data_IF_218008218520
#
_entry.id   IF_218008218520
#
_cell.length_a   1.000
_cell.length_b   1.000
_cell.length_c   1.000
_cell.angle_alpha   90.00
_cell.angle_beta   90.00
_cell.angle_gamma   90.00
#
_symmetry.space_group_name_H-M   'P 1'
#
loop_
_entity.id
_entity.type
_entity.pdbx_description
1 polymer ?
#
# COMPACT_ATOMS: atom_id res chain seq x y z
N UNK A 1 7.39 23.00 5.82
CA UNK A 1 6.48 22.60 6.24
C UNK A 1 5.51 21.49 5.82
N UNK A 2 5.69 20.72 5.31
CA UNK A 2 4.19 19.69 4.88
C UNK A 2 3.02 19.49 5.58
N UNK A 3 1.62 20.20 5.06
CA UNK A 3 0.55 20.41 5.86
C UNK A 3 0.09 19.22 5.19
N UNK A 4 -0.76 18.71 6.23
CA UNK A 4 -1.88 17.36 6.04
C UNK A 4 -3.13 18.09 5.33
N UNK A 5 -3.81 17.12 4.44
CA UNK A 5 -4.77 17.27 4.17
C UNK A 5 -6.17 17.70 4.42
N UNK A 6 -6.88 19.07 4.19
CA UNK A 6 -7.76 19.32 4.58
C UNK A 6 -9.17 18.62 4.50
N UNK A 7 -9.77 18.74 5.38
CA UNK A 7 -11.12 17.62 5.18
C UNK A 7 -11.44 18.06 3.27
N UNK A 8 -11.58 18.43 2.37
CA UNK A 8 -12.22 18.99 1.30
C UNK A 8 -11.12 18.58 0.13
N UNK A 9 -9.75 18.02 0.74
CA UNK A 9 -8.45 17.15 -0.30
C UNK A 9 -8.86 15.71 -0.08
N UNK A 10 -9.30 15.33 0.96
CA UNK A 10 -9.53 14.06 2.12
C UNK A 10 -11.35 13.60 0.90
N UNK A 11 -11.93 14.23 0.70
CA UNK A 11 -12.97 14.31 0.38
C UNK A 11 -13.23 13.78 -1.22
N UNK A 12 -11.78 14.77 -2.37
CA UNK A 12 -11.72 14.21 -3.21
C UNK A 12 -10.94 13.43 -3.77
N UNK A 13 -9.46 13.19 -2.64
CA UNK A 13 -8.88 12.61 -3.19
C UNK A 13 -8.93 11.10 -2.69
N UNK A 14 -9.52 10.81 -1.70
CA UNK A 14 -9.48 9.43 -1.03
C UNK A 14 -10.38 8.38 -1.47
N UNK A 15 -11.77 9.07 -2.17
CA UNK A 15 -12.98 8.33 -2.51
C UNK A 15 -12.03 6.71 -4.20
N UNK A 16 -11.30 7.77 -4.68
CA UNK A 16 -10.50 6.67 -5.71
C UNK A 16 -9.84 5.92 -4.93
N UNK A 17 -8.77 6.03 -3.69
CA UNK A 17 -8.09 5.58 -3.67
C UNK A 17 -8.63 4.05 -3.04
N UNK A 18 -10.19 4.68 -2.18
CA UNK A 18 -10.88 3.60 -1.65
C UNK A 18 -11.04 2.21 -2.74
N UNK A 19 -11.33 3.03 -3.63
CA UNK A 19 -12.13 1.99 -4.91
C UNK A 19 -11.17 1.05 -5.13
N UNK A 20 -9.81 1.58 -4.87
CA UNK A 20 -8.38 0.98 -5.43
C UNK A 20 -7.99 -0.19 -4.60
N UNK A 21 -8.99 -0.04 -3.57
CA UNK A 21 -8.23 -0.87 -2.38
C UNK A 21 -7.34 -0.40 -1.00
N UNK A 22 -7.37 1.00 -0.75
CA UNK A 22 -6.79 1.69 0.31
C UNK A 22 -7.29 1.89 1.29
N UNK A 23 -7.07 2.02 2.28
CA UNK A 23 -7.67 2.43 3.92
C UNK A 23 -7.63 2.65 4.65
N UNK A 24 -8.38 3.24 5.33
CA UNK A 24 -7.82 4.14 6.79
C UNK A 24 -7.33 3.40 7.87
N UNK A 25 -5.87 3.73 8.71
CA UNK A 25 -5.42 3.10 9.65
C UNK A 25 -6.68 3.24 10.70
N UNK A 26 -6.75 2.13 11.33
CA UNK A 26 -7.46 2.47 12.86
C UNK A 26 -6.37 3.46 13.86
N UNK A 27 -7.13 4.61 14.67
CA UNK A 27 -6.20 5.56 15.16
C UNK A 27 -4.90 5.77 14.86
N UNK A 28 -4.35 5.84 13.68
CA UNK A 28 -3.38 6.68 12.65
C UNK A 28 -3.39 7.23 11.74
N UNK A 29 -3.78 8.70 11.38
CA UNK A 29 -3.70 9.27 9.91
C UNK A 29 -2.75 8.68 8.89
N UNK A 30 -3.00 7.67 8.44
CA UNK A 30 -2.50 7.05 7.48
C UNK A 30 -3.34 6.13 6.86
N UNK A 31 -3.01 5.88 5.60
CA UNK A 31 -3.75 4.65 4.49
C UNK A 31 -2.57 3.43 4.46
N UNK A 32 -3.40 2.51 4.07
CA UNK A 32 -2.82 1.25 3.77
C UNK A 32 -3.23 0.72 2.66
N UNK A 33 -2.34 -0.13 2.56
CA UNK A 33 -2.80 -0.85 1.09
C UNK A 33 -2.13 -2.71 0.75
N UNK A 34 -2.93 -3.45 0.50
CA UNK A 34 -2.07 -5.08 0.21
C UNK A 34 -2.40 -5.56 -0.89
N UNK A 35 -1.00 -5.77 -1.33
CA UNK A 35 -1.19 -6.46 -2.57
C UNK A 35 -0.82 -8.14 -2.60
N UNK A 36 -1.53 -8.57 -3.66
CA UNK A 36 -1.06 -10.29 -3.43
C UNK A 36 -0.70 -10.79 -4.70
N UNK A 37 0.75 -10.51 -5.12
CA UNK A 37 1.26 -11.01 -6.37
C UNK A 37 1.41 -12.60 -6.69
N UNK A 38 1.59 -13.08 -7.68
CA UNK A 38 1.82 -14.92 -8.17
C UNK A 38 2.73 -14.79 -7.47
N UNK A 39 3.85 -14.52 -7.46
CA UNK A 39 4.85 -14.80 -6.30
C UNK A 39 6.24 -13.85 -5.87
N UNK A 40 7.27 -14.18 -5.67
CA UNK A 40 8.22 -12.99 -4.95
C UNK A 40 8.65 -12.03 -6.05
N UNK A 41 8.96 -12.61 -7.21
CA UNK A 41 9.26 -11.94 -8.23
C UNK A 41 8.74 -10.70 -8.39
N UNK A 42 8.08 -10.91 -8.98
CA UNK A 42 6.30 -10.17 -9.15
C UNK A 42 6.50 -8.91 -7.98
N UNK A 43 6.13 -9.15 -6.72
CA UNK A 43 6.06 -8.45 -5.60
C UNK A 43 7.57 -7.29 -5.50
N UNK A 44 8.56 -8.16 -5.78
CA UNK A 44 10.09 -7.34 -6.10
C UNK A 44 9.99 -6.61 -6.59
N UNK A 45 9.82 -6.96 -8.12
CA UNK A 45 9.64 -6.14 -9.19
C UNK A 45 8.50 -4.88 -9.31
N UNK A 46 7.64 -4.84 -8.52
CA UNK A 46 6.64 -3.75 -7.86
C UNK A 46 7.68 -2.99 -6.94
N UNK A 47 7.88 -3.48 -6.20
CA UNK A 47 8.85 -2.85 -4.83
C UNK A 47 9.90 -2.07 -5.22
N UNK A 48 10.68 -2.36 -5.74
CA UNK A 48 12.08 -2.08 -6.97
C UNK A 48 11.33 -0.58 -7.36
N UNK A 49 10.47 -0.59 -8.40
CA UNK A 49 9.89 0.39 -9.22
C UNK A 49 9.49 1.37 -8.21
N UNK A 50 8.35 0.84 -7.20
CA UNK A 50 8.13 1.99 -5.85
C UNK A 50 9.52 2.59 -5.16
N UNK A 51 10.95 1.53 -5.08
CA UNK A 51 11.63 2.65 -4.49
C UNK A 51 12.01 3.76 -5.03
N UNK A 52 12.40 3.50 -6.44
CA UNK A 52 12.89 4.48 -7.68
C UNK A 52 11.75 6.06 -7.15
N UNK A 53 10.49 5.51 -7.30
CA UNK A 53 9.19 6.89 -7.57
C UNK A 53 9.74 7.24 -5.83
N UNK A 54 9.76 6.35 -4.91
CA UNK A 54 9.80 6.98 -3.70
C UNK A 54 11.39 8.07 -3.48
N UNK A 55 11.92 7.63 -3.80
CA UNK A 55 13.30 8.69 -3.89
C UNK A 55 13.50 9.45 -4.42
N UNK A 56 12.79 9.41 -5.41
CA UNK A 56 12.18 10.92 -6.43
C UNK A 56 11.79 11.97 -6.04
N UNK A 57 10.80 11.35 -4.77
CA UNK A 57 9.89 11.84 -4.13
C UNK A 57 10.18 12.50 -3.04
N UNK A 58 11.49 12.06 -2.57
CA UNK A 58 11.61 12.02 -1.15
C UNK A 58 10.77 12.00 -0.30
N UNK A 59 10.14 10.99 -0.58
CA UNK A 59 9.21 10.44 0.28
C UNK A 59 8.55 9.28 0.41
N UNK A 60 8.84 8.19 1.24
CA UNK A 60 8.86 6.80 1.82
C UNK A 60 7.94 6.09 2.45
N UNK A 61 7.11 4.86 1.78
CA UNK A 61 6.46 4.14 1.95
C UNK A 61 6.83 3.09 3.67
N UNK A 62 5.69 2.58 4.30
CA UNK A 62 6.35 1.99 5.42
C UNK A 62 5.67 0.73 4.95
N UNK A 63 6.43 -0.62 4.71
CA UNK A 63 6.27 -1.60 4.08
C UNK A 63 6.56 -2.62 5.01
N UNK A 64 5.81 -4.10 4.62
CA UNK A 64 6.24 -5.48 5.07
C UNK A 64 6.22 -6.25 3.87
N UNK A 65 6.80 -7.38 3.71
CA UNK A 65 7.39 -7.85 2.20
C UNK A 65 6.95 -9.22 2.88
N UNK A 66 6.34 -9.99 2.62
CA UNK A 66 6.35 -11.75 2.62
C UNK A 66 5.97 -12.76 1.68
N UNK A 67 7.10 -12.98 0.61
CA UNK A 67 6.77 -13.32 -0.21
C UNK A 67 6.05 -12.68 -1.74
N UNK A 68 5.14 -13.13 -1.84
CA UNK A 68 3.96 -12.40 -2.35
C UNK A 68 3.20 -11.59 -2.41
N UNK A 69 3.82 -11.39 -1.13
CA UNK A 69 2.75 -10.08 -0.02
C UNK A 69 3.56 -8.96 -0.10
N UNK A 70 2.86 -7.63 -0.59
CA UNK A 70 3.29 -6.79 0.52
C UNK A 70 2.42 -5.45 0.87
N UNK A 71 2.42 -5.43 1.93
CA UNK A 71 1.76 -4.66 2.98
C UNK A 71 1.78 -3.04 2.64
N UNK A 72 1.44 -2.36 2.54
CA UNK A 72 2.17 -0.61 2.63
C UNK A 72 1.12 -0.28 2.99
N UNK A 73 2.06 1.22 4.11
CA UNK A 73 1.49 1.72 5.12
C UNK A 73 1.76 3.16 4.51
N UNK A 74 1.32 4.36 3.99
CA UNK A 74 1.65 5.48 3.98
C UNK A 74 0.97 6.57 4.78
N UNK A 75 2.29 7.66 5.23
CA UNK A 75 1.77 8.57 6.34
C UNK A 75 2.72 10.07 5.99
N UNK A 76 3.04 10.80 5.97
CA UNK A 76 3.50 12.00 6.17
C UNK A 76 4.50 12.21 7.93
N UNK A 77 5.65 11.42 7.98
CA UNK A 77 6.23 11.69 9.81
C UNK A 77 6.13 13.41 10.21
N UNK A 78 7.00 13.97 9.01
CA UNK A 78 7.07 15.33 9.28
C UNK A 78 5.65 16.44 9.65
N UNK A 79 4.37 15.87 8.80
CA UNK A 79 3.54 16.19 9.23
C UNK A 79 2.29 15.65 10.59
N UNK A 80 2.95 14.74 10.73
CA UNK A 80 2.41 13.39 11.67
C UNK A 80 0.57 13.23 10.70
N UNK A 81 0.81 13.00 9.68
CA UNK A 81 -0.19 12.66 9.24
C UNK A 81 -0.31 12.56 7.91
N UNK A 82 -1.30 12.46 7.07
CA UNK A 82 -1.55 12.04 5.54
C UNK A 82 -1.49 13.91 4.73
N UNK A 83 -0.57 13.39 3.76
CA UNK A 83 -0.45 14.74 2.86
C UNK A 83 -0.42 14.20 1.44
N UNK A 84 -0.43 15.68 0.44
CA UNK A 84 -0.42 15.18 -0.68
C UNK A 84 0.31 14.29 -1.55
N UNK A 85 1.73 14.53 -0.57
CA UNK A 85 2.44 13.23 -0.68
C UNK A 85 2.31 11.66 -0.82
N UNK A 86 1.38 11.18 0.25
CA UNK A 86 1.07 9.73 0.15
C UNK A 86 0.14 9.75 -0.91
N UNK A 87 -1.02 10.22 -0.74
CA UNK A 87 -1.83 10.53 -2.01
C UNK A 87 -1.58 10.28 -3.50
N UNK A 88 -0.16 11.24 -3.96
CA UNK A 88 0.28 10.82 -4.85
C UNK A 88 1.20 8.95 -5.04
N UNK A 89 1.98 9.46 -3.72
CA UNK A 89 2.77 7.84 -4.17
C UNK A 89 1.68 6.76 -4.23
N UNK A 90 0.83 6.66 -3.61
CA UNK A 90 -0.27 6.04 -3.37
C UNK A 90 -0.69 5.59 -5.16
N UNK A 91 -1.32 7.02 -5.60
CA UNK A 91 -1.41 6.35 -7.37
C UNK A 91 -0.67 6.10 -8.22
N UNK A 92 0.65 6.42 -7.94
CA UNK A 92 2.02 6.19 -8.25
C UNK A 92 2.12 4.53 -8.20
N UNK A 93 2.21 3.86 -7.17
CA UNK A 93 2.18 2.55 -6.49
C UNK A 93 1.10 1.62 -7.43
N UNK A 94 -0.31 2.14 -7.29
CA UNK A 94 -1.33 1.44 -8.00
C UNK A 94 -1.33 1.59 -9.50
N UNK A 95 -0.32 2.47 -9.98
CA UNK A 95 0.18 2.02 -11.90
C UNK A 95 0.88 1.43 -11.48
N UNK A 96 1.36 0.44 -10.74
CA UNK A 96 2.86 0.25 -11.10
C UNK A 96 2.41 -1.55 -10.49
N UNK A 97 1.42 -1.88 -10.09
CA UNK A 97 1.06 -3.33 -9.42
C UNK A 97 0.89 -3.88 -10.44
N UNK A 98 0.35 -3.86 -11.95
CA UNK A 98 -0.08 -4.50 -12.50
C UNK A 98 -1.16 -4.93 -11.98
N UNK A 99 -1.43 -6.39 -12.53
CA UNK A 99 -2.85 -7.40 -12.18
C UNK A 99 -2.65 -8.40 -10.89
N UNK A 100 -1.83 -7.70 -9.71
CA UNK A 100 -1.94 -7.76 -8.64
C UNK A 100 -3.18 -7.84 -7.90
N UNK A 101 -3.65 -8.94 -7.20
CA UNK A 101 -4.74 -9.06 -6.29
C UNK A 101 -4.68 -7.81 -5.53
N UNK A 102 -5.73 -7.39 -4.77
CA UNK A 102 -5.54 -6.75 -3.73
C UNK A 102 -6.65 -7.43 -2.39
N UNK A 103 -5.91 -7.48 -1.09
CA UNK A 103 -6.91 -7.42 -0.15
C UNK A 103 -7.74 -6.12 0.15
N UNK A 104 -9.16 -6.17 -0.44
CA UNK A 104 -9.97 -5.09 0.31
C UNK A 104 -10.40 -5.42 1.88
N UNK A 105 -10.66 -5.91 2.17
CA UNK A 105 -11.18 -6.22 4.09
C UNK A 105 -9.63 -6.52 4.57
N UNK A 106 -9.53 -5.05 5.18
CA UNK A 106 -8.26 -4.64 6.30
C UNK A 106 -8.39 -5.58 7.49
N UNK A 107 -9.30 -5.63 7.96
CA UNK A 107 -9.93 -6.53 9.34
C UNK A 107 -9.48 -7.77 9.54
N UNK A 108 -9.24 -8.54 8.11
CA UNK A 108 -8.83 -10.20 7.68
C UNK A 108 -7.66 -10.04 7.91
N UNK A 109 -6.59 -11.33 8.54
CA UNK A 109 -5.17 -11.61 8.25
C UNK A 109 -4.76 -11.55 7.48
N UNK A 110 -3.67 -10.82 6.92
CA UNK A 110 -2.77 -11.31 5.97
C UNK A 110 -1.50 -11.99 5.67
N UNK A 111 -2.03 -13.07 4.76
CA UNK A 111 -1.20 -14.47 4.72
C UNK A 111 -0.68 -14.21 3.00
N UNK A 112 0.41 -14.76 3.00
CA UNK A 112 1.29 -14.68 1.97
C UNK A 112 0.79 -16.59 1.21
N UNK A 113 1.16 -16.80 0.77
CA UNK A 113 0.99 -18.52 -0.04
C UNK A 113 1.68 -19.47 0.38
N UNK A 114 3.30 -18.64 0.14
CA UNK A 114 4.26 -19.95 1.46
C UNK A 114 3.45 -20.13 3.03
N UNK A 115 2.62 -19.10 3.81
CA UNK A 115 2.21 -19.25 5.29
C UNK A 115 0.72 -20.56 4.68
N UNK A 116 0.09 -20.05 3.70
CA UNK A 116 -1.11 -20.81 3.64
C UNK A 116 -0.62 -22.40 3.15
N UNK A 117 0.19 -22.51 2.32
CA UNK A 117 1.12 -24.01 1.88
C UNK A 117 1.12 -24.99 3.26
N UNK A 118 2.10 -23.87 4.23
CA UNK A 118 2.41 -24.28 5.58
C UNK A 118 1.74 -24.76 6.78
N UNK A 119 0.18 -24.70 6.27
CA UNK A 119 -1.37 -24.37 6.99
C UNK A 119 -1.93 -25.66 6.39
N UNK A 120 -1.58 -26.59 5.21
CA UNK A 120 -1.98 -27.49 4.54
C UNK A 120 -3.14 -26.97 3.46
N UNK A 121 -3.02 -25.54 3.36
CA UNK A 121 -3.61 -25.06 1.89
C UNK A 121 -2.73 -25.59 0.70
N UNK A 122 -3.58 -26.50 -0.35
CA UNK A 122 -3.42 -26.96 -1.62
C UNK A 122 -2.15 -26.46 -2.36
N UNK A 123 -1.50 -26.59 -2.89
CA UNK A 123 -0.81 -25.76 -3.67
C UNK A 123 -1.35 -25.49 -5.09
N UNK A 124 -1.71 -24.31 -5.54
CA UNK A 124 -1.76 -23.65 -7.08
C UNK A 124 -0.62 -24.71 -8.18
#
# INVERSE_FOLDING_TARGET
MTETLTKAERDAALPALGQSGWGAIPDRDAIRKIWKFRNFSEAWGFMARAALVAEKMNHHPEWMNVYNVVDVTLTTHDAHGLTALDVELARKMDAMAGNAEVQRDHSEPVECLCQLHAKGGAPD
#
